data_IF_720519141631
#
_entry.id   IF_720519141631
#
_cell.length_a   1.000
_cell.length_b   1.000
_cell.length_c   1.000
_cell.angle_alpha   90.00
_cell.angle_beta   90.00
_cell.angle_gamma   90.00
#
_symmetry.space_group_name_H-M   'P 1'
#
loop_
_entity.id
_entity.type
_entity.pdbx_description
1 polymer ?
#
# COMPACT_ATOMS: atom_id res chain seq x y z
N UNK A 1 -28.50 22.85 16.84
CA UNK A 1 -27.99 21.55 16.90
C UNK A 1 -27.92 20.73 15.74
N UNK A 2 -28.77 21.64 14.36
CA UNK A 2 -29.15 21.06 13.14
C UNK A 2 -28.14 20.95 12.32
N UNK A 3 -27.20 21.80 12.30
CA UNK A 3 -25.39 21.71 11.51
C UNK A 3 -24.47 20.79 11.91
N UNK A 4 -24.41 19.79 13.31
CA UNK A 4 -23.97 18.92 13.85
C UNK A 4 -24.56 17.39 13.50
N UNK A 5 -25.57 17.38 13.27
CA UNK A 5 -26.31 16.27 12.63
C UNK A 5 -25.97 16.30 11.18
N UNK A 6 -25.91 17.03 9.87
CA UNK A 6 -25.97 17.06 8.70
C UNK A 6 -24.36 16.84 8.75
N UNK A 7 -23.45 16.99 9.32
CA UNK A 7 -21.79 17.09 9.00
C UNK A 7 -21.56 15.58 9.23
N UNK A 8 -22.00 14.78 10.47
CA UNK A 8 -21.65 13.33 10.48
C UNK A 8 -22.45 12.51 9.69
N UNK A 9 -23.09 13.06 9.08
CA UNK A 9 -23.94 11.71 7.64
C UNK A 9 -23.25 11.99 6.51
N UNK A 10 -22.25 12.66 6.24
CA UNK A 10 -21.56 13.05 5.17
C UNK A 10 -20.44 12.01 4.80
N UNK A 11 -20.62 11.32 3.88
CA UNK A 11 -19.96 10.64 2.86
C UNK A 11 -18.65 10.09 2.33
N UNK A 12 -17.82 9.79 2.91
CA UNK A 12 -16.28 10.29 2.85
C UNK A 12 -15.90 9.09 1.80
N UNK A 13 -15.00 9.21 0.68
CA UNK A 13 -14.10 8.36 0.11
C UNK A 13 -12.81 8.29 -0.38
N UNK A 14 -12.54 6.71 0.56
CA UNK A 14 -11.17 6.43 0.54
C UNK A 14 -10.75 6.71 -0.97
N UNK A 15 -9.35 6.75 -1.24
CA UNK A 15 -8.70 6.77 -2.21
C UNK A 15 -9.11 6.03 -3.26
N UNK A 16 -9.22 4.57 -3.11
CA UNK A 16 -9.72 3.62 -4.29
C UNK A 16 -10.77 3.73 -4.40
N UNK A 17 -11.76 5.00 -4.02
CA UNK A 17 -13.21 5.42 -4.61
C UNK A 17 -14.23 3.99 -4.22
N UNK A 18 -13.83 3.12 -3.99
CA UNK A 18 -14.93 1.65 -3.92
C UNK A 18 -14.93 1.57 -2.17
N UNK A 19 -14.73 2.18 -1.65
CA UNK A 19 -14.15 2.24 0.08
C UNK A 19 -15.39 3.67 0.45
N UNK A 20 -16.46 3.29 1.00
CA UNK A 20 -16.75 5.00 1.48
C UNK A 20 -16.71 4.64 3.39
N UNK A 21 -16.87 5.65 3.62
CA UNK A 21 -17.55 5.95 5.67
C UNK A 21 -18.04 7.56 6.22
N UNK A 22 -18.50 7.64 6.77
CA UNK A 22 -19.41 8.51 7.64
C UNK A 22 -17.94 8.66 9.17
N UNK A 23 -17.75 10.00 9.18
CA UNK A 23 -17.14 10.42 10.31
C UNK A 23 -17.69 9.83 11.83
N UNK A 24 -18.72 9.49 11.41
CA UNK A 24 -19.67 8.76 12.93
C UNK A 24 -19.44 7.11 12.60
N UNK A 25 -18.61 6.66 12.06
CA UNK A 25 -18.50 5.36 11.89
C UNK A 25 -17.01 5.03 12.90
N UNK A 26 -17.03 3.90 13.69
CA UNK A 26 -15.93 3.34 14.11
C UNK A 26 -14.79 2.80 13.82
N UNK A 27 -15.25 2.28 12.66
CA UNK A 27 -13.98 1.55 11.63
C UNK A 27 -14.64 2.29 10.05
N UNK A 28 -13.08 2.81 9.76
CA UNK A 28 -13.11 3.37 8.13
C UNK A 28 -12.37 2.28 7.31
N UNK A 29 -12.43 1.68 6.75
CA UNK A 29 -12.55 0.50 5.57
C UNK A 29 -11.85 1.64 4.54
N UNK A 30 -10.57 1.29 4.31
CA UNK A 30 -9.68 2.12 3.08
C UNK A 30 -9.49 1.75 2.07
N UNK A 31 -9.05 0.18 2.24
CA UNK A 31 -8.80 -0.69 1.28
C UNK A 31 -9.63 -2.37 1.27
N UNK A 32 -9.27 -3.03 0.61
CA UNK A 32 -9.38 -4.39 0.93
C UNK A 32 -8.81 -5.16 2.10
N UNK A 33 -7.85 -4.86 2.66
CA UNK A 33 -7.04 -5.24 3.85
C UNK A 33 -7.25 -4.64 4.90
N UNK A 34 -6.75 -2.79 4.69
CA UNK A 34 -6.46 -1.98 5.53
C UNK A 34 -7.97 -1.33 6.14
N UNK A 35 -7.60 -0.88 7.55
CA UNK A 35 -8.66 -0.27 8.02
C UNK A 35 -7.82 0.41 8.88
N UNK A 36 -8.78 2.08 9.56
CA UNK A 36 -8.80 2.26 10.55
C UNK A 36 -9.62 2.69 11.91
N UNK A 37 -9.30 3.10 13.17
CA UNK A 37 -10.36 3.17 14.33
C UNK A 37 -10.23 4.59 14.80
N UNK A 38 -10.59 5.76 13.85
CA UNK A 38 -10.49 7.19 14.53
C UNK A 38 -10.59 7.31 15.62
N UNK A 39 -12.26 6.48 16.17
CA UNK A 39 -12.63 6.88 17.37
C UNK A 39 -11.96 6.59 18.49
N UNK A 40 -11.06 5.75 18.54
CA UNK A 40 -10.21 5.32 19.47
C UNK A 40 -8.77 6.50 19.88
N UNK A 41 -8.63 7.08 19.32
CA UNK A 41 -8.00 8.35 18.80
C UNK A 41 -8.71 10.00 19.27
N UNK A 42 -9.82 9.73 19.07
CA UNK A 42 -10.84 10.48 19.32
C UNK A 42 -11.17 10.70 20.68
N UNK A 43 -11.23 9.38 21.44
CA UNK A 43 -12.01 9.11 22.63
C UNK A 43 -10.67 9.41 23.51
N UNK A 44 -9.39 9.82 23.51
CA UNK A 44 -8.26 10.51 23.84
C UNK A 44 -8.29 12.18 24.18
N UNK A 45 -8.84 12.35 23.11
CA UNK A 45 -8.62 13.82 22.49
C UNK A 45 -10.18 14.91 22.99
N UNK A 46 -9.49 15.84 23.52
CA UNK A 46 -10.26 17.04 24.08
C UNK A 46 -11.68 17.41 22.97
N UNK A 47 -12.79 17.55 23.56
CA UNK A 47 -13.70 17.85 23.02
C UNK A 47 -14.19 18.77 21.40
N UNK A 48 -13.19 20.17 21.74
CA UNK A 48 -12.59 21.09 20.99
C UNK A 48 -11.69 20.48 19.63
N UNK A 49 -11.35 18.72 19.34
CA UNK A 49 -10.16 18.52 18.76
C UNK A 49 -10.88 17.79 17.74
N UNK A 50 -11.80 16.84 18.14
CA UNK A 50 -12.21 15.78 17.73
C UNK A 50 -12.90 15.71 16.85
N UNK A 51 -13.57 16.49 16.35
CA UNK A 51 -14.49 16.82 15.11
C UNK A 51 -13.15 17.40 13.94
N UNK A 52 -12.51 18.23 14.42
CA UNK A 52 -10.93 19.14 13.53
C UNK A 52 -10.40 17.81 13.29
N UNK A 53 -9.96 17.08 14.20
CA UNK A 53 -8.98 15.25 13.39
C UNK A 53 -9.80 15.01 12.60
N UNK A 54 -10.96 14.33 12.46
CA UNK A 54 -11.60 13.61 11.58
C UNK A 54 -11.66 13.73 10.63
N UNK A 55 -12.01 15.36 10.47
CA UNK A 55 -12.34 16.16 8.87
C UNK A 55 -10.84 16.15 8.49
N UNK A 56 -10.05 16.12 9.20
CA UNK A 56 -8.50 16.36 8.87
C UNK A 56 -8.08 14.57 8.26
N UNK A 57 -7.87 14.01 8.73
CA UNK A 57 -8.08 12.69 8.38
C UNK A 57 -8.85 12.03 7.58
N UNK A 58 -10.25 12.40 7.30
CA UNK A 58 -11.28 11.83 6.19
C UNK A 58 -10.58 12.86 4.87
N UNK A 59 -9.98 14.07 5.20
CA UNK A 59 -9.05 14.90 3.64
C UNK A 59 -8.05 13.85 3.46
N UNK A 60 -7.63 13.42 4.60
CA UNK A 60 -6.29 12.46 4.21
C UNK A 60 -6.47 11.09 3.95
N UNK A 61 -7.36 10.35 3.88
CA UNK A 61 -8.11 9.41 3.50
C UNK A 61 -9.05 9.37 1.99
N UNK A 62 -8.91 10.49 1.38
CA UNK A 62 -9.22 10.44 0.62
C UNK A 62 -7.79 11.18 -0.60
N UNK A 63 -6.92 11.17 -0.12
CA UNK A 63 -6.20 11.46 -1.15
C UNK A 63 -4.40 10.65 -1.19
N UNK A 64 -4.64 9.73 -0.05
CA UNK A 64 -3.28 9.42 0.66
C UNK A 64 -3.54 7.40 0.64
N UNK A 65 -2.18 7.04 0.68
CA UNK A 65 -2.40 5.57 1.04
C UNK A 65 -3.04 4.79 2.10
N UNK A 66 -3.58 4.02 2.16
CA UNK A 66 -4.12 3.16 3.91
C UNK A 66 -2.97 3.25 4.38
N UNK A 67 -1.94 2.65 4.37
CA UNK A 67 -1.05 2.64 5.21
C UNK A 67 -0.57 3.96 5.68
N UNK A 68 -0.77 5.01 4.96
CA UNK A 68 -0.34 6.39 5.18
C UNK A 68 -1.16 6.98 6.90
N UNK A 69 -2.31 6.56 6.09
CA UNK A 69 -3.50 7.17 7.06
C UNK A 69 -3.30 6.01 8.29
N UNK A 70 -2.95 4.68 8.25
CA UNK A 70 -2.65 3.90 9.60
C UNK A 70 -1.68 4.62 10.50
N UNK A 71 -0.68 4.99 9.61
CA UNK A 71 0.52 5.21 10.55
C UNK A 71 0.52 7.01 11.17
N UNK A 72 -0.50 7.35 10.44
CA UNK A 72 -1.13 8.82 11.21
C UNK A 72 -1.89 8.70 12.24
N UNK A 73 -3.03 8.26 11.97
CA UNK A 73 -3.93 7.35 13.09
C UNK A 73 -3.45 7.19 14.16
N UNK A 74 -2.36 5.72 13.92
CA UNK A 74 -2.07 4.90 15.09
C UNK A 74 -0.79 6.01 15.70
N UNK A 75 -0.07 6.97 15.30
CA UNK A 75 1.14 8.07 16.03
C UNK A 75 -0.16 9.12 16.96
N UNK A 76 -0.70 9.62 16.63
CA UNK A 76 -1.83 9.88 17.07
C UNK A 76 -2.28 9.47 18.53
N UNK A 77 -2.98 8.32 18.14
CA UNK A 77 -3.06 7.20 19.35
C UNK A 77 -2.07 7.13 20.35
N UNK A 78 -1.24 6.52 19.66
CA UNK A 78 0.08 6.72 20.86
C UNK A 78 0.48 8.10 21.33
N UNK A 79 0.55 9.17 20.93
CA UNK A 79 0.41 10.65 21.52
C UNK A 79 -0.86 10.94 22.33
N UNK A 80 -1.79 10.97 22.10
CA UNK A 80 -2.75 11.53 22.94
C UNK A 80 -3.00 10.08 24.44
N UNK A 81 -2.18 9.36 24.05
CA UNK A 81 -2.43 7.77 24.80
C UNK A 81 -1.62 8.27 25.68
N UNK A 82 0.22 8.79 25.86
CA UNK A 82 1.22 9.15 26.43
C UNK A 82 1.06 10.41 27.08
N UNK A 83 0.41 11.24 26.38
CA UNK A 83 0.24 12.20 27.57
C UNK A 83 -1.09 13.13 27.28
N UNK A 84 -1.36 14.09 28.28
CA UNK A 84 -2.54 14.38 27.93
C UNK A 84 -2.44 16.19 27.43
N UNK A 85 -3.13 16.68 26.07
CA UNK A 85 -2.88 17.71 25.44
C UNK A 85 -4.24 18.27 25.02
N UNK A 86 -4.35 19.68 25.60
CA UNK A 86 -5.72 20.26 25.48
C UNK A 86 -5.48 20.73 23.80
N UNK A 87 -4.43 21.53 23.80
CA UNK A 87 -3.99 22.01 22.24
C UNK A 87 -2.90 21.59 21.99
N UNK A 88 -2.72 21.66 20.69
CA UNK A 88 -1.45 21.30 19.72
C UNK A 88 -0.67 23.05 20.11
N UNK A 89 0.66 22.84 20.79
CA UNK A 89 1.01 24.09 20.64
C UNK A 89 2.57 23.97 20.68
N UNK A 90 3.64 24.61 20.91
CA UNK A 90 4.73 24.38 20.90
C UNK A 90 5.49 23.51 22.46
N UNK A 91 4.49 23.30 23.17
CA UNK A 91 4.87 22.86 23.97
C UNK A 91 4.53 21.31 24.16
N UNK A 92 3.43 20.48 23.33
CA UNK A 92 2.88 19.70 22.84
C UNK A 92 3.69 19.33 21.81
N UNK A 93 4.38 19.77 21.16
CA UNK A 93 5.13 19.26 19.68
C UNK A 93 6.61 18.92 20.50
N UNK A 94 7.49 19.78 21.49
CA UNK A 94 8.25 19.55 21.74
C UNK A 94 8.29 18.17 22.93
N UNK A 95 7.15 18.02 23.77
CA UNK A 95 7.15 16.56 24.20
C UNK A 95 6.78 15.93 23.63
N UNK A 96 5.57 15.37 22.33
CA UNK A 96 5.77 14.46 21.40
C UNK A 96 7.61 14.27 20.69
N UNK A 97 8.43 15.14 20.86
CA UNK A 97 9.71 15.14 20.11
C UNK A 97 10.73 14.11 20.99
N UNK A 98 10.37 14.76 22.32
CA UNK A 98 11.18 14.01 23.29
C UNK A 98 10.89 12.71 23.42
N UNK A 99 9.60 12.60 23.28
CA UNK A 99 8.61 11.26 23.55
C UNK A 99 9.44 9.88 22.26
N UNK A 100 9.40 10.65 21.49
CA UNK A 100 10.09 9.62 20.10
C UNK A 100 11.59 9.90 20.01
N UNK A 101 12.39 10.10 20.84
CA UNK A 101 13.45 10.19 21.09
C UNK A 101 14.03 10.38 19.39
N UNK A 102 15.55 10.04 19.36
CA UNK A 102 16.69 10.29 18.06
C UNK A 102 15.92 8.71 17.30
N UNK A 103 15.63 7.48 17.72
CA UNK A 103 15.22 6.59 16.66
C UNK A 103 14.52 6.43 16.11
N UNK A 104 12.65 7.21 16.57
CA UNK A 104 11.29 7.42 16.06
C UNK A 104 11.24 8.96 15.80
N UNK A 105 12.11 9.91 15.53
CA UNK A 105 12.11 11.48 15.59
C UNK A 105 11.71 11.81 14.06
N UNK A 106 12.14 10.98 13.15
CA UNK A 106 11.41 10.95 11.51
C UNK A 106 9.95 10.73 11.21
N UNK A 107 9.39 9.95 12.25
CA UNK A 107 8.11 10.42 12.39
C UNK A 107 6.95 11.47 12.55
N UNK A 108 8.00 12.28 13.26
CA UNK A 108 7.44 13.93 12.51
C UNK A 108 7.50 14.55 11.56
N UNK A 109 7.71 13.73 10.46
CA UNK A 109 7.03 14.31 9.01
C UNK A 109 5.72 14.26 9.31
N UNK A 110 4.83 12.84 9.02
CA UNK A 110 4.04 12.20 9.25
C UNK A 110 3.15 13.67 9.99
N UNK A 111 3.55 13.48 11.57
CA UNK A 111 2.52 14.74 12.27
C UNK A 111 2.49 16.23 11.60
N UNK A 112 3.88 16.93 11.02
CA UNK A 112 4.22 18.05 10.92
C UNK A 112 3.09 18.09 9.70
N UNK A 113 3.24 17.31 8.50
CA UNK A 113 2.56 17.31 7.13
C UNK A 113 0.65 17.74 7.65
N UNK A 114 0.42 16.44 8.67
CA UNK A 114 -1.05 16.59 9.06
C UNK A 114 -1.35 18.01 9.58
N UNK A 115 -0.52 18.39 10.53
CA UNK A 115 -1.08 19.57 11.29
C UNK A 115 -0.93 20.98 10.71
N UNK A 116 0.34 20.98 9.88
CA UNK A 116 0.08 22.37 8.80
C UNK A 116 -1.60 21.84 7.84
N UNK A 117 -1.65 20.77 6.94
CA UNK A 117 -3.13 20.68 6.69
C UNK A 117 -3.83 21.21 7.74
N UNK A 118 -3.68 20.25 9.22
CA UNK A 118 -5.33 20.78 9.93
C UNK A 118 -5.11 21.94 10.23
N UNK A 119 -4.15 23.29 10.70
CA UNK A 119 -4.29 24.63 10.46
C UNK A 119 -4.17 25.41 9.11
N UNK A 120 -4.61 25.00 7.80
CA UNK A 120 -4.68 25.63 6.69
C UNK A 120 -6.12 25.38 6.82
N UNK A 121 -7.06 24.10 6.88
CA UNK A 121 -8.38 24.11 7.02
C UNK A 121 -8.87 25.10 8.31
N UNK A 122 -8.64 25.93 8.56
CA UNK A 122 -8.48 26.93 9.64
C UNK A 122 -9.45 25.65 10.45
N UNK A 123 -9.51 24.35 11.29
CA UNK A 123 -9.88 23.94 12.42
C UNK A 123 -9.23 24.18 13.55
N UNK A 124 -10.36 24.31 14.63
CA UNK A 124 -9.85 24.74 16.07
C UNK A 124 -8.82 23.63 16.14
N UNK A 125 -7.73 23.54 17.54
CA UNK A 125 -7.09 22.45 18.06
C UNK A 125 -5.48 22.52 17.83
N UNK A 126 -5.10 23.31 16.98
CA UNK A 126 -3.37 23.50 16.59
C UNK A 126 -3.03 24.78 16.72
N UNK A 127 -2.37 25.27 17.26
CA UNK A 127 -1.89 26.70 17.31
C UNK A 127 -0.50 27.31 16.23
N UNK A 128 -0.23 28.27 16.08
CA UNK A 128 0.70 28.72 14.97
C UNK A 128 2.08 28.31 15.46
N UNK A 129 2.08 28.52 16.85
CA UNK A 129 3.56 27.75 17.75
C UNK A 129 3.60 26.47 17.48
N UNK A 130 2.84 25.78 17.07
CA UNK A 130 3.01 24.42 17.28
C UNK A 130 3.87 24.28 15.21
N UNK A 131 3.53 24.76 14.60
CA UNK A 131 3.87 24.95 12.87
C UNK A 131 5.56 25.26 13.40
N UNK A 132 5.52 26.69 13.84
CA UNK A 132 6.84 27.29 14.25
C UNK A 132 8.12 26.36 14.74
N UNK A 133 7.60 25.65 16.01
CA UNK A 133 8.64 24.44 16.93
C UNK A 133 8.18 23.50 15.85
N UNK A 134 7.59 23.23 14.62
CA UNK A 134 7.82 21.73 13.74
C UNK A 134 9.05 22.46 12.47
N UNK A 135 9.11 23.42 12.51
CA UNK A 135 10.10 23.85 11.28
C UNK A 135 11.27 24.15 11.99
N UNK A 136 11.48 24.19 13.19
CA UNK A 136 12.66 24.66 14.15
C UNK A 136 13.54 23.14 14.54
N UNK A 137 12.46 21.78 14.87
CA UNK A 137 13.14 20.70 14.90
C UNK A 137 13.94 20.25 13.79
N UNK A 138 15.10 19.29 13.65
CA UNK A 138 16.01 19.13 12.98
C UNK A 138 15.25 17.66 12.98
N UNK A 139 14.38 17.04 11.94
CA UNK A 139 13.85 15.64 11.80
C UNK A 139 15.22 14.93 11.19
N UNK A 140 15.79 13.73 12.03
CA UNK A 140 16.73 13.15 11.80
C UNK A 140 15.61 12.01 10.40
N UNK A 141 16.39 11.82 9.29
CA UNK A 141 15.90 10.74 8.43
C UNK A 141 15.77 8.74 8.90
N UNK A 142 15.06 8.42 8.96
CA UNK A 142 14.95 7.06 9.14
C UNK A 142 16.43 6.60 8.10
N UNK A 143 17.32 5.90 9.19
CA UNK A 143 18.19 5.38 8.26
C UNK A 143 17.75 4.02 7.18
N UNK A 144 16.95 4.06 6.49
CA UNK A 144 16.80 3.33 5.41
C UNK A 144 17.64 2.71 4.58
N UNK A 145 17.68 1.49 4.33
CA UNK A 145 19.60 1.17 3.29
C UNK A 145 21.00 0.99 3.75
N UNK A 146 20.93 1.07 5.57
CA UNK A 146 22.15 0.96 5.90
C UNK A 146 22.69 -0.47 6.15
N UNK A 147 21.76 -1.12 6.21
CA UNK A 147 22.11 -2.84 5.84
C UNK A 147 22.73 -3.26 4.78
N UNK A 148 22.06 -2.33 3.26
CA UNK A 148 22.29 -2.88 2.55
C UNK A 148 24.04 -1.92 2.03
N UNK A 149 24.12 -0.49 2.48
CA UNK A 149 25.36 -0.08 2.56
C UNK A 149 26.50 -0.78 3.01
N UNK A 150 26.18 -1.44 4.34
CA UNK A 150 27.07 -2.18 5.18
C UNK A 150 27.34 -3.57 4.59
N UNK A 151 26.34 -3.78 3.73
CA UNK A 151 26.22 -5.56 3.46
C UNK A 151 26.59 -6.42 4.71
N UNK A 152 25.34 -6.12 5.36
CA UNK A 152 24.77 -6.99 6.74
C UNK A 152 24.80 -8.42 6.45
N UNK A 153 25.13 -9.20 6.84
CA UNK A 153 25.10 -10.71 6.59
C UNK A 153 23.95 -11.03 6.78
N UNK A 154 23.06 -10.56 7.59
CA UNK A 154 21.68 -11.14 7.99
C UNK A 154 20.59 -10.04 7.63
N UNK A 155 21.01 -9.00 7.37
CA UNK A 155 19.77 -7.63 6.58
C UNK A 155 19.85 -7.09 5.62
N UNK A 156 21.55 -7.27 4.87
CA UNK A 156 21.86 -6.56 3.72
C UNK A 156 21.00 -7.51 2.41
N UNK A 157 21.90 -7.02 1.18
CA UNK A 157 21.24 -8.08 -0.22
C UNK A 157 21.76 -9.28 0.27
N UNK A 158 21.26 -10.08 -0.60
CA UNK A 158 21.47 -11.97 -1.05
C UNK A 158 23.14 -11.76 -1.56
N UNK A 159 24.24 -12.36 -1.06
CA UNK A 159 25.38 -13.01 -1.91
C UNK A 159 24.92 -13.35 -3.17
N UNK A 160 26.04 -13.24 -4.18
CA UNK A 160 25.26 -14.24 -5.55
C UNK A 160 25.55 -15.64 -5.37
N UNK A 161 26.25 -15.76 -4.24
CA UNK A 161 25.99 -17.60 -4.05
C UNK A 161 25.02 -17.87 -3.80
N UNK A 162 24.38 -17.13 -2.40
CA UNK A 162 22.95 -17.05 -1.93
C UNK A 162 22.06 -16.95 -2.85
N UNK A 163 21.85 -15.88 -3.47
CA UNK A 163 20.99 -15.35 -4.60
C UNK A 163 20.96 -16.87 -6.01
N UNK A 164 21.82 -17.31 -6.26
CA UNK A 164 22.36 -19.10 -7.46
C UNK A 164 21.76 -19.84 -6.49
N UNK A 165 21.56 -20.22 -5.60
CA UNK A 165 21.32 -21.18 -4.29
C UNK A 165 19.45 -21.29 -4.33
N UNK A 166 19.21 -19.93 -4.24
CA UNK A 166 18.03 -19.61 -4.29
C UNK A 166 16.94 -20.32 -5.47
N UNK A 167 17.80 -19.27 -6.55
CA UNK A 167 17.15 -19.93 -8.14
C UNK A 167 17.63 -20.92 -8.66
N UNK A 168 18.52 -22.21 -8.31
CA UNK A 168 18.71 -23.50 -8.55
C UNK A 168 17.69 -24.14 -7.61
N UNK A 169 17.49 -23.82 -6.36
CA UNK A 169 16.50 -24.28 -5.32
C UNK A 169 15.08 -24.42 -6.10
N UNK A 170 14.36 -23.28 -6.23
CA UNK A 170 13.13 -22.54 -7.32
C UNK A 170 13.02 -23.56 -8.17
N UNK A 171 13.98 -23.77 -9.22
CA UNK A 171 14.33 -25.00 -10.30
C UNK A 171 13.72 -26.12 -9.98
N UNK A 172 14.63 -26.70 -9.23
CA UNK A 172 14.54 -28.05 -8.58
C UNK A 172 13.38 -28.76 -7.76
N UNK A 173 12.74 -27.73 -7.01
CA UNK A 173 11.21 -27.93 -6.52
C UNK A 173 9.88 -27.71 -7.38
N UNK A 174 10.32 -27.09 -8.28
CA UNK A 174 9.35 -27.00 -9.59
C UNK A 174 9.64 -28.15 -10.30
N UNK A 175 10.59 -28.97 -10.66
CA UNK A 175 10.39 -30.16 -11.63
C UNK A 175 10.23 -31.18 -10.51
N UNK A 176 10.47 -31.31 -9.31
CA UNK A 176 10.12 -31.99 -8.66
C UNK A 176 8.49 -32.27 -8.54
N UNK A 177 7.88 -31.29 -8.94
CA UNK A 177 6.16 -30.57 -8.66
C UNK A 177 5.96 -29.93 -7.43
N UNK A 178 7.29 -29.84 -6.44
CA UNK A 178 6.88 -29.25 -5.15
C UNK A 178 6.21 -28.33 -4.98
N UNK A 179 6.91 -27.26 -6.10
CA UNK A 179 5.74 -25.69 -6.08
C UNK A 179 5.00 -26.24 -7.42
N UNK A 180 3.87 -24.77 -7.34
CA UNK A 180 3.32 -24.77 -8.67
C UNK A 180 3.52 -23.82 -9.70
N UNK A 181 3.33 -24.20 -10.93
CA UNK A 181 4.01 -23.09 -12.33
C UNK A 181 4.02 -21.90 -11.57
N UNK A 182 2.41 -21.05 -11.28
CA UNK A 182 2.70 -19.26 -11.21
C UNK A 182 3.66 -18.85 -10.00
N UNK A 183 3.98 -19.74 -9.06
CA UNK A 183 5.11 -19.44 -8.11
C UNK A 183 6.61 -19.51 -8.37
N UNK A 184 6.81 -20.62 -9.33
CA UNK A 184 8.01 -20.79 -9.89
C UNK A 184 8.32 -19.54 -10.97
N UNK A 185 7.26 -19.09 -11.78
CA UNK A 185 7.66 -17.50 -12.38
C UNK A 185 7.26 -16.34 -11.64
N UNK A 186 6.70 -16.45 -10.85
CA UNK A 186 6.51 -15.17 -10.17
C UNK A 186 7.75 -15.43 -8.99
N UNK A 187 8.33 -16.00 -8.73
CA UNK A 187 10.16 -15.95 -8.12
C UNK A 187 11.25 -15.65 -8.86
N UNK A 188 11.02 -16.52 -10.13
CA UNK A 188 11.92 -15.76 -11.25
C UNK A 188 12.15 -14.37 -11.72
N UNK A 189 10.25 -14.12 -12.11
CA UNK A 189 10.54 -12.54 -12.05
C UNK A 189 11.15 -11.87 -11.42
N UNK A 190 11.06 -11.79 -10.25
CA UNK A 190 11.24 -11.17 -8.90
C UNK A 190 12.37 -10.97 -8.84
N UNK A 191 13.06 -12.27 -9.44
CA UNK A 191 14.39 -12.28 -9.20
C UNK A 191 15.29 -11.72 -10.44
N UNK A 192 14.97 -11.68 -11.55
CA UNK A 192 15.27 -11.47 -12.86
C UNK A 192 15.05 -9.99 -12.76
N UNK A 193 14.12 -9.69 -12.58
CA UNK A 193 13.79 -7.78 -12.79
C UNK A 193 13.56 -7.46 -11.93
N UNK A 194 14.26 -7.75 -10.15
CA UNK A 194 14.50 -6.84 -9.46
C UNK A 194 12.94 -5.57 -8.94
N UNK A 195 12.06 -6.25 -9.84
CA UNK A 195 10.35 -5.01 -9.48
C UNK A 195 10.03 -5.47 -8.32
N UNK A 196 8.91 -4.45 -7.93
CA UNK A 196 8.50 -5.16 -6.48
C UNK A 196 7.13 -6.10 -6.70
N UNK A 197 7.12 -6.49 -5.24
CA UNK A 197 6.25 -7.79 -5.25
C UNK A 197 4.61 -7.15 -6.28
N UNK A 198 4.37 -6.20 -5.50
CA UNK A 198 3.01 -5.84 -6.01
C UNK A 198 2.61 -5.21 -7.67
N UNK A 199 4.12 -4.94 -8.13
CA UNK A 199 3.79 -4.73 -9.56
C UNK A 199 4.02 -6.14 -10.28
N UNK A 200 4.60 -6.94 -9.92
CA UNK A 200 4.52 -8.16 -10.68
C UNK A 200 2.97 -9.00 -10.67
N UNK A 201 2.49 -9.09 -9.64
CA UNK A 201 1.13 -10.05 -8.83
C UNK A 201 0.30 -9.12 -9.69
N UNK A 202 0.58 -7.89 -10.00
CA UNK A 202 -1.02 -7.33 -10.99
C UNK A 202 -0.52 -7.36 -12.31
N UNK A 203 0.55 -8.18 -12.56
CA UNK A 203 0.51 -8.17 -14.04
C UNK A 203 -0.85 -9.01 -14.85
N UNK A 204 -1.34 -8.58 -15.82
CA UNK A 204 -2.27 -9.27 -16.42
C UNK A 204 -1.82 -9.92 -17.96
N UNK A 205 -2.43 -10.86 -18.64
CA UNK A 205 -2.13 -11.12 -20.03
C UNK A 205 -1.94 -10.41 -21.05
N UNK A 206 -2.58 -8.87 -20.96
CA UNK A 206 -2.43 -7.99 -22.09
C UNK A 206 -1.28 -7.18 -21.63
N UNK A 207 -0.71 -7.83 -20.86
CA UNK A 207 0.91 -7.04 -20.31
C UNK A 207 2.19 -7.97 -20.72
N UNK A 208 1.78 -9.02 -21.34
CA UNK A 208 2.77 -10.20 -21.64
C UNK A 208 3.01 -9.81 -23.25
N UNK A 209 4.50 -9.40 -24.02
CA UNK A 209 4.26 -8.49 -25.52
C UNK A 209 5.28 -9.61 -26.04
N UNK A 210 5.35 -9.59 -27.22
CA UNK A 210 6.00 -10.26 -28.29
C UNK A 210 6.28 -9.77 -29.38
N UNK A 211 6.96 -9.16 -29.97
CA UNK A 211 7.66 -8.36 -31.50
C UNK A 211 8.89 -8.80 -31.64
N UNK A 212 9.08 -8.15 -32.78
CA UNK A 212 10.39 -8.46 -33.60
C UNK A 212 11.12 -7.92 -33.33
N UNK A 213 11.08 -7.36 -31.84
CA UNK A 213 12.20 -6.66 -30.92
C UNK A 213 12.83 -7.64 -29.77
N UNK A 214 11.97 -8.73 -29.61
CA UNK A 214 11.69 -9.66 -28.98
C UNK A 214 10.55 -9.58 -27.43
N UNK A 215 10.71 -10.30 -26.34
CA UNK A 215 10.29 -10.29 -25.13
C UNK A 215 10.06 -9.44 -24.22
N UNK A 216 8.86 -8.78 -24.33
CA UNK A 216 8.80 -7.76 -22.92
C UNK A 216 7.24 -7.80 -22.04
N UNK A 217 7.86 -7.51 -20.72
CA UNK A 217 6.63 -7.05 -20.18
C UNK A 217 6.56 -5.61 -20.21
N UNK A 218 5.22 -5.46 -19.94
CA UNK A 218 4.89 -3.96 -19.65
C UNK A 218 4.22 -3.82 -17.94
N UNK A 219 4.92 -3.81 -17.09
CA UNK A 219 4.94 -3.54 -15.63
C UNK A 219 4.54 -2.16 -14.86
N UNK A 220 3.08 -2.42 -14.24
CA UNK A 220 2.66 -0.86 -14.07
C UNK A 220 3.42 -0.51 -12.84
N UNK A 221 3.73 1.21 -12.50
CA UNK A 221 4.20 1.48 -11.75
C UNK A 221 3.20 1.64 -10.38
N UNK A 222 3.67 1.15 -9.38
CA UNK A 222 2.94 1.02 -8.38
C UNK A 222 2.83 2.20 -7.43
N UNK A 223 4.24 3.23 -7.22
CA UNK A 223 4.22 4.37 -6.26
C UNK A 223 3.88 5.74 -7.31
N UNK A 224 2.76 5.78 -7.79
CA UNK A 224 2.08 7.35 -8.03
C UNK A 224 0.96 8.05 -7.23
N UNK A 225 0.74 9.11 -7.88
CA UNK A 225 -0.30 9.59 -7.42
C UNK A 225 -1.47 9.69 -8.24
N UNK A 226 -0.77 9.07 -9.48
CA UNK A 226 -2.36 8.84 -10.43
C UNK A 226 -3.11 7.28 -9.83
N UNK A 227 -3.97 7.41 -10.79
CA UNK A 227 -4.72 5.84 -10.27
C UNK A 227 -3.95 4.30 -10.59
N UNK A 228 -4.35 3.78 -10.38
CA UNK A 228 -3.17 2.20 -10.47
C UNK A 228 -3.41 1.92 -12.04
N UNK A 229 -2.50 1.49 -12.53
CA UNK A 229 -2.15 0.53 -13.73
C UNK A 229 -2.20 2.20 -15.16
N UNK A 230 -2.17 2.93 -14.74
CA UNK A 230 -2.18 4.19 -15.47
C UNK A 230 -0.90 4.70 -16.47
N UNK A 231 0.24 4.24 -15.80
CA UNK A 231 1.73 4.33 -16.16
C UNK A 231 2.76 2.82 -16.16
N UNK A 232 3.00 2.73 -16.89
CA UNK A 232 3.77 1.42 -17.28
C UNK A 232 5.39 1.84 -17.59
N UNK A 233 6.15 0.85 -17.34
CA UNK A 233 7.72 0.35 -17.78
C UNK A 233 7.98 -1.07 -18.22
N UNK A 234 7.94 -0.86 -19.43
CA UNK A 234 8.72 -1.95 -20.35
C UNK A 234 9.71 -2.62 -19.83
N UNK A 235 9.95 -3.59 -19.70
CA UNK A 235 11.15 -5.06 -19.46
C UNK A 235 11.16 -5.83 -20.84
N UNK A 236 12.76 -5.88 -21.14
CA UNK A 236 12.78 -6.98 -21.57
C UNK A 236 12.38 -8.46 -21.07
N UNK A 237 12.11 -9.32 -21.12
CA UNK A 237 12.48 -10.71 -20.40
C UNK A 237 13.16 -11.80 -21.35
N UNK A 238 13.81 -12.70 -20.94
CA UNK A 238 14.45 -14.00 -21.45
C UNK A 238 12.95 -14.28 -22.32
N UNK A 239 13.47 -15.24 -23.80
CA UNK A 239 12.44 -16.02 -24.08
C UNK A 239 11.35 -17.53 -23.53
N UNK A 240 12.45 -17.72 -22.64
CA UNK A 240 12.08 -18.66 -21.82
C UNK A 240 11.05 -18.49 -20.47
N UNK A 241 11.42 -17.22 -20.82
CA UNK A 241 10.38 -16.58 -19.38
C UNK A 241 9.28 -16.28 -19.98
N UNK A 242 9.15 -15.74 -21.25
CA UNK A 242 8.49 -15.51 -21.70
C UNK A 242 6.97 -16.77 -21.99
N UNK A 243 7.89 -17.65 -22.58
CA UNK A 243 7.03 -19.24 -23.20
C UNK A 243 6.65 -19.71 -21.75
N UNK A 244 7.06 -19.54 -20.33
CA UNK A 244 6.68 -20.18 -19.35
C UNK A 244 5.49 -19.18 -18.50
N UNK A 245 5.58 -17.84 -18.68
CA UNK A 245 4.12 -17.18 -18.44
C UNK A 245 3.23 -17.03 -19.51
N UNK A 246 3.51 -17.58 -21.17
CA UNK A 246 2.46 -17.75 -22.20
C UNK A 246 1.80 -19.28 -21.72
N UNK A 247 2.20 -20.10 -21.21
CA UNK A 247 1.87 -21.39 -20.83
C UNK A 247 1.44 -21.17 -19.12
N UNK A 248 1.71 -20.32 -18.53
CA UNK A 248 0.69 -20.06 -17.34
C UNK A 248 -0.57 -19.06 -17.77
N UNK A 249 -0.04 -18.49 -18.53
CA UNK A 249 -1.86 -17.71 -19.03
C UNK A 249 -2.75 -18.54 -19.61
N UNK A 250 -2.23 -19.41 -20.48
CA UNK A 250 -3.10 -20.56 -21.30
C UNK A 250 -3.61 -21.43 -20.32
N UNK A 251 -2.92 -21.89 -19.19
CA UNK A 251 -3.81 -22.73 -17.98
C UNK A 251 -4.84 -21.97 -17.34
N UNK A 252 -4.40 -20.50 -16.52
CA UNK A 252 -5.64 -19.52 -16.28
C UNK A 252 -6.62 -19.78 -17.16
N UNK A 253 -6.73 -19.23 -18.17
CA UNK A 253 -7.34 -19.30 -19.41
C UNK A 253 -8.62 -20.63 -19.59
N UNK A 254 -7.67 -21.63 -19.56
CA UNK A 254 -8.46 -22.91 -19.49
C UNK A 254 -9.28 -22.92 -18.27
N UNK A 255 -8.73 -22.85 -17.19
CA UNK A 255 -9.67 -23.22 -16.02
C UNK A 255 -10.49 -22.41 -15.79
N UNK A 256 -10.83 -20.93 -16.19
CA UNK A 256 -11.53 -20.35 -15.97
C UNK A 256 -13.27 -20.31 -17.13
N UNK A 257 -12.41 -20.74 -18.27
CA UNK A 257 -13.61 -21.19 -19.17
C UNK A 257 -14.07 -22.35 -18.69
N UNK A 258 -13.43 -23.59 -18.45
CA UNK A 258 -14.21 -24.89 -17.70
C UNK A 258 -14.79 -24.13 -16.37
N UNK A 259 -14.51 -23.91 -15.38
CA UNK A 259 -15.30 -23.30 -14.46
C UNK A 259 -16.34 -22.19 -14.15
N UNK A 260 -16.74 -21.10 -15.13
CA UNK A 260 -17.52 -20.29 -15.13
C UNK A 260 -18.13 -20.62 -16.43
N UNK A 261 -18.02 -21.46 -17.35
CA UNK A 261 -18.53 -21.73 -18.82
C UNK A 261 -19.07 -20.62 -19.82
N UNK A 262 -18.24 -19.46 -19.63
CA UNK A 262 -18.14 -18.27 -20.36
C UNK A 262 -16.80 -18.44 -21.33
N UNK A 263 -17.73 -17.83 -22.38
CA UNK A 263 -16.60 -17.29 -23.35
C UNK A 263 -15.34 -16.49 -22.51
N UNK A 264 -14.35 -16.66 -22.63
CA UNK A 264 -13.31 -15.55 -22.50
C UNK A 264 -12.91 -14.40 -23.34
N UNK A 265 -13.43 -15.18 -24.69
CA UNK A 265 -12.45 -14.18 -25.79
C UNK A 265 -12.34 -12.69 -25.25
N UNK A 266 -13.54 -11.57 -25.00
CA UNK A 266 -13.59 -10.60 -24.89
C UNK A 266 -12.86 -10.29 -23.33
N UNK A 267 -12.38 -10.89 -22.48
CA UNK A 267 -11.55 -10.78 -21.33
C UNK A 267 -10.28 -11.29 -21.24
N UNK A 268 -9.91 -12.10 -22.17
CA UNK A 268 -8.47 -12.71 -22.34
C UNK A 268 -7.18 -11.94 -21.82
N UNK A 269 -7.15 -10.23 -22.02
CA UNK A 269 -6.38 -9.95 -21.83
C UNK A 269 -6.24 -9.52 -20.61
N UNK A 270 -7.74 -9.31 -19.63
CA UNK A 270 -8.09 -8.70 -18.41
C UNK A 270 -7.47 -9.62 -17.30
N UNK A 271 -7.65 -11.04 -17.97
CA UNK A 271 -7.01 -12.04 -16.84
C UNK A 271 -5.51 -12.14 -16.01
N UNK A 272 -5.38 -11.72 -14.82
CA UNK A 272 -4.32 -11.91 -14.28
C UNK A 272 -3.18 -13.11 -14.46
N UNK A 273 -2.02 -13.04 -14.43
CA UNK A 273 -1.15 -13.36 -14.64
C UNK A 273 -0.75 -14.53 -13.68
N UNK A 274 -0.78 -14.02 -12.71
CA UNK A 274 -0.73 -14.91 -11.24
C UNK A 274 -1.59 -15.15 -10.51
N UNK A 275 -2.48 -16.15 -10.75
CA UNK A 275 -3.76 -16.64 -10.08
C UNK A 275 -3.48 -18.09 -8.92
N UNK A 276 -4.02 -18.10 -8.07
CA UNK A 276 -3.97 -19.51 -7.43
C UNK A 276 -5.23 -19.68 -7.58
N UNK A 277 -5.38 -21.08 -8.72
CA UNK A 277 -5.77 -21.48 -9.34
C UNK A 277 -6.89 -22.63 -8.12
N UNK A 278 -6.28 -22.81 -6.79
CA UNK A 278 -6.83 -23.74 -5.34
C UNK A 278 -7.51 -22.88 -5.04
N UNK A 279 -7.55 -21.56 -4.84
CA UNK A 279 -8.16 -21.12 -3.87
C UNK A 279 -9.53 -20.41 -4.75
N UNK A 280 -9.71 -20.59 -5.89
CA UNK A 280 -10.60 -20.25 -6.67
C UNK A 280 -11.88 -20.92 -6.27
N UNK A 281 -13.01 -20.41 -5.24
CA UNK A 281 -14.50 -20.82 -5.31
C UNK A 281 -15.16 -20.89 -5.99
N UNK A 282 -16.22 -21.55 -6.03
CA UNK A 282 -17.14 -21.30 -6.99
C UNK A 282 -18.20 -20.09 -7.15
N UNK A 283 -18.06 -19.37 -5.72
CA UNK A 283 -19.30 -18.27 -5.06
C UNK A 283 -18.46 -17.20 -6.14
N UNK A 284 -17.18 -17.05 -6.47
CA UNK A 284 -16.64 -15.93 -6.97
C UNK A 284 -16.95 -15.78 -8.59
N UNK A 285 -17.26 -14.48 -9.00
CA UNK A 285 -17.57 -13.81 -9.91
C UNK A 285 -16.54 -13.96 -10.97
N UNK A 286 -16.76 -13.79 -12.16
CA UNK A 286 -15.48 -13.29 -13.06
C UNK A 286 -15.28 -12.38 -13.15
N UNK A 287 -15.80 -10.92 -12.46
CA UNK A 287 -15.66 -9.74 -12.14
C UNK A 287 -14.87 -9.25 -11.28
N UNK A 288 -14.67 -10.40 -10.45
CA UNK A 288 -13.50 -10.77 -8.87
C UNK A 288 -12.02 -10.59 -9.59
N UNK A 289 -12.26 -11.36 -10.89
CA UNK A 289 -10.65 -11.63 -11.14
C UNK A 289 -10.32 -9.96 -12.55
N UNK A 290 -11.23 -9.71 -12.74
CA UNK A 290 -11.03 -8.58 -13.63
C UNK A 290 -10.15 -7.13 -12.96
N UNK A 291 -10.80 -6.95 -11.78
CA UNK A 291 -10.47 -5.77 -11.00
C UNK A 291 -9.53 -5.83 -9.88
#
# INVERSE_FOLDING_TARGET
>A
MENKCIESEQIFFAKMNRYSFKLSDKKWQLDKENCVYPHKVVDRMPTKMKLSYLKTLAYYASEYSSFYIQSINNLFYEWFGAMTIDTIDDKAIYQLNVYLGSERNYKLNLIKAFIIKWKNLNYPGVEATAIRMLEKIKIIPNQTGDAVKRRDPNKGPLTEAEFNNIINAVGKFYHEKKIQCFLYCYILLLAITGRRPLQLISLKAKDLIKNERGCFLNVPKVKQRKCFRKEFNMVMIEPFLYDSLSMLINQNQAFVEDKFSVGISNYRGELPIFMNLDKITETKRIEDFLY
#
